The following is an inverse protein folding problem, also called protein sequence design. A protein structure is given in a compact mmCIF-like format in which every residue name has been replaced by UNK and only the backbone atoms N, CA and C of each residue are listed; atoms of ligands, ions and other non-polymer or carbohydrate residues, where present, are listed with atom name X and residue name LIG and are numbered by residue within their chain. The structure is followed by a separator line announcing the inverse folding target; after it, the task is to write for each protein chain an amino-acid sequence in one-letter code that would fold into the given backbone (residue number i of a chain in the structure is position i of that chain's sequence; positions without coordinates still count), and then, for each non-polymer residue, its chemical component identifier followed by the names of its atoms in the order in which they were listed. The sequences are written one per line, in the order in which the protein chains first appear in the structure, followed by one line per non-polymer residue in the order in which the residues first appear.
data_IF_878770577680
#
_entry.id   IF_878770577680
#
_cell.length_a   1.000
_cell.length_b   1.000
_cell.length_c   1.000
_cell.angle_alpha   90.00
_cell.angle_beta   90.00
_cell.angle_gamma   90.00
#
_symmetry.space_group_name_H-M   'P 1'
#
loop_
_entity.id
_entity.type
_entity.pdbx_description
1 polymer ?
#
# COMPACT_ATOMS: atom_id res chain seq x y z
N UNK A 1 -14.73 -13.87 25.38
CA UNK A 1 -13.66 -14.12 25.89
C UNK A 1 -12.71 -13.20 23.87
N UNK A 2 -11.88 -12.49 24.47
CA UNK A 2 -11.33 -11.24 23.08
C UNK A 2 -10.62 -12.66 22.04
N UNK A 3 -10.72 -12.66 20.75
CA UNK A 3 -9.84 -13.38 20.38
C UNK A 3 -8.61 -12.16 19.70
N UNK A 4 -7.34 -13.05 19.84
CA UNK A 4 -5.97 -12.24 19.36
C UNK A 4 -6.10 -12.61 18.40
N UNK A 5 -5.79 -11.92 17.41
CA UNK A 5 -5.54 -11.37 16.17
C UNK A 5 -3.95 -11.27 16.18
N UNK A 6 -3.12 -12.80 15.70
CA UNK A 6 -1.76 -12.49 15.70
C UNK A 6 -1.17 -12.03 14.25
N UNK A 7 -1.03 -11.29 13.57
CA UNK A 7 -0.50 -10.64 12.58
C UNK A 7 1.06 -10.93 12.48
N UNK A 8 1.03 -11.93 11.34
CA UNK A 8 2.53 -12.61 11.03
C UNK A 8 3.52 -11.83 10.22
N UNK A 9 4.33 -11.09 10.00
CA UNK A 9 5.04 -10.37 9.03
C UNK A 9 6.27 -11.24 8.74
N UNK A 10 6.38 -11.58 7.70
CA UNK A 10 7.11 -12.63 6.80
C UNK A 10 8.22 -11.22 5.82
N UNK A 11 9.33 -11.41 6.27
CA UNK A 11 10.44 -10.60 5.85
C UNK A 11 10.72 -11.20 4.60
N UNK A 12 10.72 -10.99 3.46
CA UNK A 12 12.10 -11.05 2.51
C UNK A 12 12.60 -9.97 1.68
N UNK A 13 14.20 -9.71 2.10
CA UNK A 13 14.85 -8.43 1.90
C UNK A 13 15.65 -8.76 0.14
N UNK A 14 14.84 -8.09 -0.97
CA UNK A 14 15.35 -8.61 -2.47
C UNK A 14 16.03 -7.29 -2.94
N UNK A 15 17.51 -6.99 -2.82
CA UNK A 15 17.80 -5.61 -3.15
C UNK A 15 17.67 -6.01 -5.08
N UNK A 16 16.85 -5.11 -5.39
CA UNK A 16 16.48 -5.24 -7.02
C UNK A 16 16.85 -3.63 -7.28
N UNK A 17 17.90 -3.04 -8.49
CA UNK A 17 18.44 -2.29 -8.86
C UNK A 17 17.83 -1.93 -10.23
N UNK A 18 16.85 -0.64 -10.35
CA UNK A 18 16.13 -0.11 -11.00
C UNK A 18 16.87 1.04 -11.90
N UNK A 19 16.34 0.78 -12.57
CA UNK A 19 16.92 2.12 -13.77
C UNK A 19 15.68 3.34 -13.95
N UNK A 20 16.29 4.64 -13.97
CA UNK A 20 15.13 5.71 -13.58
C UNK A 20 14.22 6.45 -14.67
N UNK A 21 12.80 5.99 -14.13
CA UNK A 21 12.00 6.62 -14.59
C UNK A 21 11.62 8.24 -13.87
N UNK A 22 11.50 9.07 -15.03
CA UNK A 22 10.98 10.44 -14.15
C UNK A 22 9.78 10.31 -14.01
N UNK A 23 9.44 10.57 -12.73
CA UNK A 23 8.19 10.73 -12.08
C UNK A 23 8.74 11.44 -11.45
N UNK A 24 7.26 12.67 -12.03
CA UNK A 24 7.65 14.21 -10.84
C UNK A 24 7.99 14.23 -9.84
N UNK A 25 8.72 15.10 -9.25
CA UNK A 25 9.57 15.14 -8.03
C UNK A 25 8.74 15.09 -6.72
N UNK A 26 8.28 13.71 -5.94
CA UNK A 26 7.77 13.35 -4.76
C UNK A 26 8.67 14.45 -3.81
N UNK A 27 8.31 15.14 -3.03
CA UNK A 27 9.22 16.25 -2.31
C UNK A 27 9.51 15.09 -1.00
N UNK A 28 8.95 13.67 -1.03
CA UNK A 28 9.28 13.30 0.15
C UNK A 28 10.11 12.20 -0.12
N UNK A 29 10.22 11.70 -1.57
CA UNK A 29 11.06 10.52 -2.11
C UNK A 29 10.45 9.38 -1.74
N UNK A 30 8.99 9.21 -1.41
CA UNK A 30 8.93 8.26 -1.63
C UNK A 30 7.40 7.63 -2.78
N UNK A 31 7.15 6.52 -3.23
CA UNK A 31 6.41 6.07 -4.28
C UNK A 31 5.58 4.80 -3.86
N UNK A 32 4.34 4.81 -3.93
CA UNK A 32 3.63 3.81 -3.93
C UNK A 32 2.89 3.59 -4.87
N UNK A 33 2.68 2.08 -5.08
CA UNK A 33 2.49 1.11 -6.26
C UNK A 33 1.24 0.46 -5.99
N UNK A 34 0.25 -0.48 -6.77
CA UNK A 34 -0.62 -1.66 -6.62
C UNK A 34 0.34 -2.77 -7.69
N UNK A 35 0.76 -3.87 -7.16
CA UNK A 35 1.06 -5.08 -7.47
C UNK A 35 0.78 -6.09 -7.89
N UNK A 36 -0.36 -5.99 -8.15
CA UNK A 36 -1.39 -6.95 -8.55
C UNK A 36 -1.74 -7.78 -6.99
N UNK A 37 -2.58 -9.01 -7.20
CA UNK A 37 -3.71 -10.10 -6.11
C UNK A 37 -2.38 -10.94 -5.94
N UNK A 38 -2.63 -11.56 -4.93
CA UNK A 38 -1.92 -12.87 -4.20
C UNK A 38 -3.20 -13.47 -3.67
N UNK A 39 -3.45 -14.55 -4.30
CA UNK A 39 -4.68 -15.09 -3.62
C UNK A 39 -5.62 -14.24 -3.54
N UNK A 40 -6.04 -13.96 -4.45
CA UNK A 40 -7.08 -12.68 -4.53
C UNK A 40 -7.40 -11.16 -3.24
N UNK A 41 -6.27 -11.30 -2.98
CA UNK A 41 -5.99 -10.46 -1.92
C UNK A 41 -4.88 -9.14 -2.72
N UNK A 42 -5.10 -7.66 -2.72
CA UNK A 42 -4.26 -6.97 -3.29
C UNK A 42 -3.11 -6.68 -2.25
N UNK A 43 -1.33 -6.74 -3.18
CA UNK A 43 -0.46 -6.45 -3.05
C UNK A 43 -0.15 -5.21 -3.17
N UNK A 44 0.54 -4.36 -2.01
CA UNK A 44 0.70 -2.47 -2.87
C UNK A 44 2.67 -2.36 -1.96
N UNK A 45 3.36 -1.55 -2.49
CA UNK A 45 4.25 -1.66 -2.46
C UNK A 45 4.56 0.08 -2.15
N UNK A 46 5.10 0.09 -1.19
CA UNK A 46 5.79 1.51 -0.92
C UNK A 46 7.23 1.41 -0.70
N UNK A 47 7.78 2.39 -2.00
CA UNK A 47 9.41 2.35 -2.13
C UNK A 47 9.57 3.76 -1.43
N UNK A 48 10.92 3.71 -0.81
CA UNK A 48 11.97 4.97 -0.48
C UNK A 48 12.91 4.88 -1.38
N UNK A 49 13.13 6.28 -1.94
CA UNK A 49 13.79 6.60 -3.28
C UNK A 49 14.62 7.73 -2.37
N UNK A 50 15.21 7.53 -0.77
CA UNK A 50 16.15 9.22 -0.61
C UNK A 50 17.87 8.67 -0.50
N UNK A 51 18.15 9.71 -1.12
CA UNK A 51 19.61 10.26 -1.14
C UNK A 51 20.43 10.00 0.02
N UNK A 52 20.05 9.91 1.15
CA UNK A 52 20.65 9.58 2.92
C UNK A 52 19.40 8.66 3.26
N UNK A 53 20.02 8.38 4.44
CA UNK A 53 18.55 7.30 5.53
C UNK A 53 18.12 7.91 5.99
N UNK A 54 16.99 8.22 6.32
CA UNK A 54 15.57 8.99 6.64
C UNK A 54 14.88 8.35 7.72
N UNK A 55 14.31 8.85 8.36
CA UNK A 55 13.11 8.19 9.48
C UNK A 55 12.15 8.49 9.17
N UNK A 56 11.23 7.62 8.42
CA UNK A 56 9.77 7.66 8.39
C UNK A 56 9.15 7.55 8.82
N UNK A 57 7.39 7.59 9.53
CA UNK A 57 6.20 7.06 10.60
C UNK A 57 5.50 7.00 8.69
N UNK A 58 5.22 5.71 8.83
CA UNK A 58 3.79 4.83 8.34
C UNK A 58 3.08 4.67 8.95
N UNK A 59 1.73 5.27 8.18
CA UNK A 59 0.55 5.04 9.38
C UNK A 59 -0.55 4.68 8.04
N UNK A 60 -1.23 3.61 8.31
CA UNK A 60 -2.28 3.07 7.52
C UNK A 60 -3.95 3.20 8.43
N UNK A 61 -5.01 4.25 7.79
CA UNK A 61 -6.39 5.04 8.83
C UNK A 61 -7.08 4.29 7.55
N UNK A 62 -8.33 4.04 7.99
CA UNK A 62 -9.29 4.01 7.61
C UNK A 62 -10.19 5.27 7.57
N UNK A 63 -11.38 5.31 6.78
CA UNK A 63 -12.11 6.23 6.54
C UNK A 63 -13.06 7.48 7.15
N UNK A 64 -12.75 6.63 8.73
CA UNK A 64 -13.16 6.80 10.27
C UNK A 64 -11.76 7.83 10.86
N UNK A 65 -11.02 7.95 10.45
CA UNK A 65 -9.55 7.68 10.84
C UNK A 65 -9.07 6.96 12.00
N UNK A 66 -9.54 6.00 12.05
CA UNK A 66 -8.61 4.85 13.16
C UNK A 66 -7.59 3.77 12.50
N UNK A 67 -6.72 4.26 13.62
CA UNK A 67 -5.45 3.99 13.34
C UNK A 67 -5.16 2.47 12.55
N UNK A 68 -5.35 1.67 11.81
CA UNK A 68 -4.99 0.29 11.20
C UNK A 68 -3.63 -0.75 11.86
N UNK A 69 -2.18 0.53 11.08
CA UNK A 69 -1.39 0.06 11.38
C UNK A 69 -0.63 1.25 11.57
N UNK A 70 0.62 1.05 12.07
CA UNK A 70 1.48 2.24 12.62
C UNK A 70 2.99 1.78 12.57
N UNK A 71 3.79 2.08 11.46
CA UNK A 71 5.30 1.67 11.29
C UNK A 71 6.02 2.76 11.63
N UNK A 72 7.42 2.56 12.23
CA UNK A 72 8.37 3.97 12.10
C UNK A 72 9.97 2.76 11.02
N UNK A 73 10.10 3.68 10.06
CA UNK A 73 11.10 3.05 8.75
C UNK A 73 12.05 3.65 8.64
N UNK A 74 13.70 3.47 8.88
CA UNK A 74 14.87 3.96 8.41
C UNK A 74 15.04 3.53 7.10
N UNK A 75 14.84 4.67 6.36
CA UNK A 75 15.31 4.09 4.75
C UNK A 75 15.91 4.86 4.45
N UNK A 76 17.02 4.59 3.29
CA UNK A 76 17.39 5.36 1.97
C UNK A 76 16.45 4.83 0.80
N UNK A 77 16.89 3.97 0.32
CA UNK A 77 16.46 2.80 -1.22
C UNK A 77 16.14 1.43 -0.88
N UNK A 78 14.49 1.37 -0.23
CA UNK A 78 14.05 -0.15 -0.22
C UNK A 78 12.60 0.18 -0.23
N UNK A 79 12.17 -1.08 -0.27
CA UNK A 79 10.99 -1.25 -0.56
C UNK A 79 10.19 -1.85 0.82
N UNK A 80 9.00 -1.90 0.98
CA UNK A 80 7.77 -2.16 2.11
C UNK A 80 6.71 -2.82 1.32
N UNK A 81 6.46 -4.11 1.29
CA UNK A 81 5.31 -4.71 0.80
C UNK A 81 4.07 -4.62 2.10
N UNK A 82 3.04 -4.96 1.02
CA UNK A 82 1.58 -5.01 2.04
C UNK A 82 0.75 -5.78 1.43
N UNK A 83 0.31 -6.77 2.27
CA UNK A 83 -0.58 -7.89 1.62
C UNK A 83 -2.41 -7.06 2.22
N UNK A 84 -3.47 -6.79 1.45
CA UNK A 84 -4.25 -6.09 2.26
C UNK A 84 -5.41 -7.21 2.41
N UNK A 85 -5.27 -7.70 4.38
CA UNK A 85 -6.28 -8.79 4.34
C UNK A 85 -8.03 -7.99 4.23
N UNK A 86 -8.34 -8.32 2.39
CA UNK A 86 -10.15 -7.93 2.21
C UNK A 86 -10.97 -8.58 3.14
N UNK A 87 -11.09 -9.59 3.37
CA UNK A 87 -12.00 -10.03 4.46
C UNK A 87 -12.45 -9.65 5.29
N UNK A 88 -11.27 -9.19 6.43
CA UNK A 88 -11.49 -8.66 7.23
C UNK A 88 -11.76 -7.08 6.98
N UNK A 89 -11.17 -6.64 6.58
CA UNK A 89 -11.14 -4.96 5.72
C UNK A 89 -12.57 -4.87 4.99
N UNK A 90 -13.03 -5.60 4.29
CA UNK A 90 -13.90 -5.75 3.48
C UNK A 90 -13.99 -4.46 2.40
N UNK A 91 -14.80 -3.47 1.57
CA UNK A 91 -14.23 -2.41 0.98
C UNK A 91 -14.36 -0.97 1.24
N UNK A 92 -13.71 -1.20 2.66
CA UNK A 92 -13.11 0.04 3.10
C UNK A 92 -12.26 0.98 2.75
N UNK A 93 -12.51 2.42 2.54
CA UNK A 93 -11.39 2.99 1.79
C UNK A 93 -10.38 3.54 2.74
N UNK A 94 -8.82 3.26 2.46
CA UNK A 94 -7.90 3.39 3.03
C UNK A 94 -6.86 4.71 3.16
N UNK A 95 -6.02 4.94 4.03
CA UNK A 95 -5.12 6.08 3.66
C UNK A 95 -4.08 5.63 3.82
N UNK A 96 -2.73 5.36 3.02
CA UNK A 96 -1.58 5.25 3.83
C UNK A 96 -0.77 6.71 3.71
N UNK A 97 -0.54 7.04 5.10
CA UNK A 97 -0.32 8.36 5.10
C UNK A 97 1.64 8.38 5.93
N UNK A 98 2.35 8.37 5.59
CA UNK A 98 3.75 8.64 5.09
C UNK A 98 4.47 9.71 5.64
N UNK A 99 4.98 10.29 6.66
CA UNK A 99 5.23 11.19 7.65
C UNK A 99 6.83 11.59 7.79
N UNK A 100 7.81 11.95 6.70
CA UNK A 100 9.11 12.65 6.75
C UNK A 100 9.65 12.94 8.41
N UNK A 101 10.28 12.23 8.90
CA UNK A 101 10.19 13.18 10.52
C UNK A 101 11.49 14.36 10.48
N UNK A 102 12.39 14.09 9.72
CA UNK A 102 13.34 15.18 9.61
C UNK A 102 12.73 16.55 8.67
N UNK A 103 11.75 16.12 7.77
CA UNK A 103 11.21 16.93 7.16
C UNK A 103 9.42 17.41 7.48
N UNK A 104 8.97 16.81 8.47
CA UNK A 104 8.07 17.12 8.78
C UNK A 104 7.02 16.99 7.71
N UNK A 105 7.21 16.43 6.74
CA UNK A 105 6.36 16.37 5.41
C UNK A 105 5.34 14.89 5.55
N UNK A 106 4.16 15.46 5.38
CA UNK A 106 3.03 13.68 5.32
C UNK A 106 2.82 13.48 3.52
N UNK A 107 3.04 12.73 3.01
CA UNK A 107 2.30 12.04 1.99
C UNK A 107 0.91 11.48 1.76
N UNK A 108 0.38 11.34 1.43
CA UNK A 108 -1.21 10.39 1.72
C UNK A 108 -1.20 10.21 0.34
N UNK A 109 -1.83 8.77 0.24
CA UNK A 109 -2.35 7.93 -0.78
C UNK A 109 -3.42 7.18 -0.34
N UNK A 110 -4.32 7.51 -1.02
CA UNK A 110 -5.57 7.02 -1.45
C UNK A 110 -5.75 5.52 -1.76
N UNK A 111 -6.37 4.31 -1.35
CA UNK A 111 -6.44 3.01 -1.70
C UNK A 111 -7.91 2.98 -1.42
N UNK A 112 -8.56 2.79 -2.43
CA UNK A 112 -10.12 2.80 -2.84
C UNK A 112 -9.82 1.06 -3.33
N UNK A 113 -10.91 0.49 -3.07
CA UNK A 113 -11.26 -0.99 -3.94
C UNK A 113 -12.52 -0.52 -4.49
N UNK A 114 -12.80 -0.47 -6.27
CA UNK A 114 -13.86 -0.25 -7.00
C UNK A 114 -14.27 -1.49 -7.38
N UNK A 115 -14.74 -2.73 -6.99
CA UNK A 115 -15.42 -3.87 -7.99
C UNK A 115 -16.73 -3.32 -8.60
N UNK A 116 -16.33 -3.81 -9.86
CA UNK A 116 -17.93 -3.77 -10.95
C UNK A 116 -18.14 -4.90 -11.33
N UNK A 117 -19.54 -5.69 -11.09
CA UNK A 117 -19.76 -7.19 -11.55
C UNK A 117 -20.53 -6.23 -12.94
N UNK A 118 -20.05 -6.99 -14.04
CA UNK A 118 -20.51 -6.95 -15.55
C UNK A 118 -21.36 -8.08 -15.95
N UNK A 119 -21.98 -7.82 -16.35
CA UNK A 119 -22.82 -8.66 -16.85
C UNK A 119 -22.93 -8.84 -18.55
N UNK A 120 -22.66 -9.87 -19.01
CA UNK A 120 -22.72 -10.35 -20.55
C UNK A 120 -23.88 -11.22 -20.66
N UNK A 121 -25.05 -10.47 -21.28
CA UNK A 121 -25.96 -11.09 -21.98
C UNK A 121 -25.93 -11.72 -23.65
N UNK A 122 -25.80 -12.49 -23.94
CA UNK A 122 -26.11 -13.12 -25.23
C UNK A 122 -27.36 -13.22 -25.59
N UNK A 123 -27.67 -13.07 -27.25
CA UNK A 123 -29.31 -13.01 -27.60
C UNK A 123 -28.87 -13.86 -29.37
N UNK A 124 -28.96 -15.23 -28.80
CA UNK A 124 -28.80 -15.57 -30.21
C UNK A 124 -29.94 -16.06 -30.88
N UNK A 125 -29.74 -15.65 -32.59
CA UNK A 125 -30.84 -16.03 -33.39
C UNK A 125 -30.83 -17.83 -33.42
N UNK A 126 -32.29 -18.85 -33.52
CA UNK A 126 -32.37 -19.79 -33.41
C UNK A 126 -32.55 -20.19 -35.02
N UNK A 127 -32.09 -20.60 -35.98
CA UNK A 127 -32.53 -21.32 -37.25
C UNK A 127 -31.30 -21.91 -37.49
#
# INVERSE_FOLDING_TARGET
MKTIITLVALFTVTLVQAAPVVTEKNPTGVEFKFLGNHKNQPVLELSFNNPEEVEFTVEVVDEYNTVLYKDVVKANNTTKKFLLNTEELGNVGLRFQITGRKSNKTVVYEVNRNARVVEDLVVNKVK
#
